data_IF_529349679275
#
_entry.id   IF_529349679275
#
_cell.length_a   1.000
_cell.length_b   1.000
_cell.length_c   1.000
_cell.angle_alpha   90.00
_cell.angle_beta   90.00
_cell.angle_gamma   90.00
#
_symmetry.space_group_name_H-M   'P 1'
#
loop_
_entity.id
_entity.type
_entity.pdbx_description
1 polymer ?
#
# COMPACT_ATOMS: atom_id res chain seq x y z
N UNK A 1 19.75 -13.37 -24.44
CA UNK A 1 20.06 -12.86 -25.27
C UNK A 1 21.20 -12.39 -26.13
N UNK A 2 21.95 -11.81 -25.16
CA UNK A 2 23.49 -11.07 -25.39
C UNK A 2 24.42 -12.04 -25.62
N UNK A 3 24.54 -13.38 -25.22
CA UNK A 3 25.31 -14.42 -26.01
C UNK A 3 24.81 -15.31 -27.16
N UNK A 4 23.18 -15.04 -27.17
CA UNK A 4 23.03 -15.36 -28.86
C UNK A 4 23.59 -14.21 -29.99
N UNK A 5 23.77 -13.30 -29.93
CA UNK A 5 24.10 -12.14 -30.47
C UNK A 5 25.66 -12.69 -30.97
N UNK A 6 26.38 -12.37 -29.76
CA UNK A 6 27.74 -12.82 -30.17
C UNK A 6 27.79 -14.25 -30.88
N UNK A 7 27.26 -15.08 -30.41
CA UNK A 7 27.21 -16.59 -30.94
C UNK A 7 26.92 -16.44 -32.64
N UNK A 8 25.92 -15.34 -32.80
CA UNK A 8 25.30 -15.60 -34.09
C UNK A 8 26.34 -14.88 -35.03
N UNK A 9 26.87 -13.72 -34.40
CA UNK A 9 27.93 -12.56 -34.99
C UNK A 9 29.33 -13.55 -35.25
N UNK A 10 29.89 -15.06 -34.47
CA UNK A 10 30.51 -15.04 -34.74
C UNK A 10 30.73 -16.51 -35.55
N UNK A 11 29.52 -16.96 -35.75
CA UNK A 11 28.78 -18.17 -36.74
C UNK A 11 29.17 -17.05 -37.97
N UNK A 12 28.93 -16.14 -38.42
CA UNK A 12 28.90 -15.28 -39.61
C UNK A 12 29.89 -14.92 -39.91
N UNK A 13 30.90 -14.67 -39.02
CA UNK A 13 32.19 -14.67 -39.56
C UNK A 13 33.11 -15.60 -39.58
N UNK A 14 32.52 -16.51 -39.19
CA UNK A 14 33.63 -17.71 -38.62
C UNK A 14 33.05 -18.80 -40.41
N UNK A 15 32.03 -18.35 -41.23
CA UNK A 15 32.12 -18.64 -42.28
C UNK A 15 33.30 -18.88 -43.74
N UNK A 16 33.82 -17.31 -43.05
CA UNK A 16 34.97 -16.82 -44.35
C UNK A 16 36.65 -16.79 -43.60
N UNK A 17 36.58 -16.60 -42.27
CA UNK A 17 37.64 -16.42 -41.38
C UNK A 17 37.95 -17.90 -40.22
N UNK A 18 39.29 -17.94 -39.83
CA UNK A 18 39.29 -18.98 -39.01
C UNK A 18 38.94 -18.66 -36.86
N UNK A 19 38.57 -19.38 -35.99
CA UNK A 19 38.16 -19.27 -35.23
C UNK A 19 38.42 -18.21 -34.49
N UNK A 20 39.81 -17.85 -34.65
CA UNK A 20 40.40 -17.09 -33.65
C UNK A 20 40.20 -15.49 -34.00
N UNK A 21 40.37 -15.06 -35.42
CA UNK A 21 40.31 -13.65 -36.05
C UNK A 21 38.42 -13.80 -36.29
N UNK A 22 37.52 -15.02 -36.57
CA UNK A 22 36.04 -14.60 -36.12
C UNK A 22 35.54 -14.15 -35.20
N UNK A 23 36.05 -14.69 -34.02
CA UNK A 23 36.14 -14.21 -32.60
C UNK A 23 36.09 -12.47 -32.23
N UNK A 24 37.42 -12.42 -32.97
CA UNK A 24 38.02 -10.66 -32.79
C UNK A 24 36.77 -10.05 -33.20
N UNK A 25 36.38 -10.06 -34.34
CA UNK A 25 35.76 -9.23 -35.06
C UNK A 25 34.17 -9.45 -34.73
N UNK A 26 34.14 -10.89 -34.64
CA UNK A 26 32.74 -10.45 -33.93
C UNK A 26 32.56 -10.10 -32.52
N UNK A 27 33.03 -9.79 -31.62
CA UNK A 27 33.43 -8.92 -30.38
C UNK A 27 33.48 -7.56 -30.48
N UNK A 28 34.65 -7.59 -32.25
CA UNK A 28 34.51 -5.96 -31.43
C UNK A 28 33.28 -5.38 -32.22
N UNK A 29 32.08 -6.14 -33.39
CA UNK A 29 30.84 -5.91 -33.71
C UNK A 29 30.02 -6.22 -32.90
N UNK A 30 29.62 -6.50 -31.79
CA UNK A 30 28.49 -7.34 -30.83
C UNK A 30 28.84 -6.38 -29.82
N UNK A 31 30.42 -5.69 -29.30
CA UNK A 31 30.20 -4.94 -27.99
C UNK A 31 29.62 -3.72 -28.04
N UNK A 32 29.47 -3.13 -29.02
CA UNK A 32 28.79 -1.89 -29.61
C UNK A 32 27.06 -2.24 -29.17
N UNK A 33 26.83 -2.93 -29.97
CA UNK A 33 25.34 -3.48 -30.05
C UNK A 33 24.80 -3.98 -28.96
N UNK A 34 25.42 -4.82 -28.17
CA UNK A 34 25.20 -5.61 -26.63
C UNK A 34 25.47 -4.43 -25.78
N UNK A 35 26.38 -3.85 -25.96
CA UNK A 35 26.44 -2.59 -24.61
C UNK A 35 25.50 -1.61 -24.91
N UNK A 36 25.01 -1.10 -25.89
CA UNK A 36 23.41 -0.51 -25.88
C UNK A 36 22.59 -0.43 -25.58
N UNK A 37 21.97 -2.14 -25.94
CA UNK A 37 20.98 -2.68 -25.48
C UNK A 37 21.07 -3.17 -23.99
N UNK A 38 21.99 -3.05 -23.27
CA UNK A 38 22.39 -3.49 -22.33
C UNK A 38 21.80 -2.21 -21.15
N UNK A 39 22.68 -1.25 -22.02
CA UNK A 39 22.54 0.32 -21.30
C UNK A 39 21.33 0.93 -21.10
N UNK A 40 20.35 0.24 -21.88
CA UNK A 40 19.22 0.87 -22.39
C UNK A 40 17.82 -0.01 -21.08
N UNK A 41 18.36 -1.01 -21.03
CA UNK A 41 17.68 -2.58 -19.88
C UNK A 41 17.99 -1.79 -18.64
N UNK A 42 19.09 -1.71 -18.38
CA UNK A 42 20.03 -1.02 -16.90
C UNK A 42 19.42 0.08 -16.62
N UNK A 43 19.14 1.49 -17.59
CA UNK A 43 18.63 2.24 -17.36
C UNK A 43 17.36 2.60 -16.89
N UNK A 44 16.61 1.37 -17.52
CA UNK A 44 14.88 1.22 -16.71
C UNK A 44 14.94 0.96 -15.55
N UNK A 45 15.84 -0.26 -15.12
CA UNK A 45 16.10 -0.62 -14.11
C UNK A 45 16.53 0.68 -13.00
N UNK A 46 17.58 1.64 -13.18
CA UNK A 46 17.98 2.21 -12.46
C UNK A 46 16.61 3.30 -12.24
N UNK A 47 15.90 3.79 -13.15
CA UNK A 47 14.58 4.43 -13.10
C UNK A 47 13.97 4.42 -11.89
N UNK A 48 13.36 2.66 -12.26
CA UNK A 48 12.54 2.18 -10.73
C UNK A 48 13.47 2.31 -9.45
N UNK A 49 14.90 2.70 -9.00
CA UNK A 49 15.36 2.99 -8.37
C UNK A 49 14.47 4.64 -7.41
N UNK A 50 13.90 5.38 -8.18
CA UNK A 50 13.58 6.43 -7.88
C UNK A 50 12.24 6.61 -7.64
N UNK A 51 11.60 5.32 -7.19
CA UNK A 51 10.26 4.66 -6.39
C UNK A 51 10.11 5.19 -5.05
N UNK A 52 9.44 5.60 -4.76
CA UNK A 52 9.21 6.02 -3.06
C UNK A 52 8.68 4.50 -2.59
N UNK A 53 8.09 3.42 -3.32
CA UNK A 53 7.84 2.44 -3.18
C UNK A 53 9.02 1.39 -2.87
N UNK A 54 9.50 1.09 -1.82
CA UNK A 54 10.94 0.47 -1.18
C UNK A 54 11.42 -0.91 -2.31
N UNK A 55 9.92 -1.84 -2.23
CA UNK A 55 10.22 -2.77 -3.55
C UNK A 55 11.01 -2.84 -5.19
N UNK A 56 10.41 -1.25 -4.77
CA UNK A 56 10.92 -0.66 -6.28
C UNK A 56 12.96 -0.32 -6.47
N UNK A 57 12.81 -0.19 -5.74
CA UNK A 57 14.28 0.09 -5.15
C UNK A 57 15.54 -0.95 -5.19
N UNK A 58 14.65 -2.11 -5.01
CA UNK A 58 15.35 -3.31 -4.40
C UNK A 58 15.48 -4.47 -5.60
N UNK A 59 14.09 -4.01 -6.29
CA UNK A 59 14.21 -4.37 -7.23
C UNK A 59 15.02 -4.30 -8.76
N UNK A 60 15.18 -2.87 -8.55
CA UNK A 60 15.94 -1.94 -9.47
C UNK A 60 17.47 -2.52 -9.76
N UNK A 61 17.82 -1.88 -8.02
CA UNK A 61 19.47 -2.66 -8.00
C UNK A 61 19.70 -3.98 -8.11
N UNK A 62 18.93 -5.27 -7.86
CA UNK A 62 18.97 -6.44 -8.02
C UNK A 62 18.72 -6.86 -9.46
N UNK A 63 18.56 -6.59 -10.39
CA UNK A 63 18.24 -6.85 -11.68
C UNK A 63 19.18 -5.50 -12.49
N UNK A 64 20.34 -4.76 -12.18
CA UNK A 64 20.70 -3.88 -13.19
C UNK A 64 22.22 -4.35 -12.83
N UNK A 65 22.14 -5.13 -11.89
CA UNK A 65 23.48 -5.76 -11.31
C UNK A 65 23.67 -7.29 -11.87
N UNK A 66 22.43 -8.25 -11.80
CA UNK A 66 22.35 -8.75 -13.33
C UNK A 66 22.78 -8.78 -14.50
N UNK A 67 22.28 -8.09 -14.91
CA UNK A 67 22.26 -7.47 -16.38
C UNK A 67 24.13 -7.09 -16.61
N UNK A 68 24.63 -6.67 -15.45
CA UNK A 68 25.54 -6.30 -15.73
C UNK A 68 26.67 -7.61 -15.35
N UNK A 69 26.21 -8.40 -14.92
CA UNK A 69 26.83 -9.75 -14.81
C UNK A 69 26.92 -10.45 -15.92
N UNK A 70 25.45 -10.42 -16.27
CA UNK A 70 25.48 -11.33 -17.45
C UNK A 70 26.46 -10.72 -18.80
N UNK A 71 26.54 -9.02 -18.97
CA UNK A 71 27.02 -8.36 -19.91
C UNK A 71 28.75 -9.33 -19.47
N UNK A 72 28.96 -8.91 -18.46
CA UNK A 72 30.77 -9.06 -18.07
C UNK A 72 30.99 -10.69 -18.57
N UNK A 73 29.67 -11.42 -18.27
CA UNK A 73 30.20 -13.07 -18.70
C UNK A 73 30.36 -13.53 -20.09
N UNK A 74 29.38 -12.25 -20.88
CA UNK A 74 29.58 -12.73 -22.26
C UNK A 74 30.75 -11.78 -23.08
N UNK A 75 31.17 -10.90 -22.70
CA UNK A 75 32.40 -10.47 -23.23
C UNK A 75 33.44 -11.16 -22.86
N UNK A 76 33.56 -11.62 -21.30
CA UNK A 76 34.92 -12.16 -21.04
C UNK A 76 34.53 -14.29 -21.22
N UNK A 77 33.50 -14.87 -20.89
CA UNK A 77 33.28 -16.50 -20.73
C UNK A 77 33.21 -16.56 -22.32
N UNK A 78 32.36 -16.10 -23.18
CA UNK A 78 31.79 -16.67 -24.26
C UNK A 78 33.03 -16.37 -25.19
N UNK A 79 33.73 -15.59 -25.74
CA UNK A 79 34.87 -15.64 -26.73
C UNK A 79 35.91 -16.95 -26.17
N UNK A 80 36.45 -17.51 -25.24
CA UNK A 80 36.48 -18.31 -24.74
C UNK A 80 35.94 -19.76 -24.74
N UNK A 81 34.72 -19.84 -24.88
CA UNK A 81 33.90 -21.10 -25.01
C UNK A 81 33.87 -21.44 -26.38
N UNK A 82 33.91 -20.22 -27.28
CA UNK A 82 32.97 -20.11 -28.69
C UNK A 82 35.07 -20.44 -29.84
N UNK A 83 35.71 -20.08 -28.94
CA UNK A 83 37.20 -21.00 -29.52
C UNK A 83 37.37 -22.34 -28.81
N UNK A 84 37.11 -22.59 -27.93
CA UNK A 84 37.50 -23.81 -27.24
C UNK A 84 36.53 -25.17 -28.15
N UNK A 85 35.10 -24.46 -28.32
CA UNK A 85 34.40 -25.50 -28.87
C UNK A 85 34.02 -25.36 -30.50
N UNK A 86 34.64 -24.47 -30.88
CA UNK A 86 34.63 -24.15 -32.22
C UNK A 86 34.62 -25.37 -33.49
N UNK A 87 35.76 -26.18 -33.03
CA UNK A 87 35.41 -27.72 -34.13
C UNK A 87 34.28 -28.50 -33.51
N UNK A 88 33.70 -28.30 -32.60
CA UNK A 88 32.65 -29.45 -32.00
C UNK A 88 31.30 -28.40 -32.62
N UNK A 89 31.43 -27.06 -32.81
CA UNK A 89 30.10 -25.99 -33.29
C UNK A 89 30.17 -26.46 -34.81
N UNK A 90 31.36 -26.69 -35.73
CA UNK A 90 31.56 -27.01 -36.93
C UNK A 90 30.33 -28.51 -37.19
N UNK A 91 31.19 -28.96 -36.44
CA UNK A 91 31.05 -30.97 -37.11
C UNK A 91 29.16 -30.72 -36.53
N UNK A 92 28.78 -29.65 -35.17
CA UNK A 92 27.07 -29.61 -34.94
C UNK A 92 26.30 -29.28 -35.82
N UNK A 93 26.74 -28.52 -36.82
CA UNK A 93 25.60 -27.49 -38.05
C UNK A 93 24.52 -28.37 -38.65
N UNK A 94 23.68 -27.89 -38.39
CA UNK A 94 22.32 -28.28 -39.22
C UNK A 94 21.72 -27.56 -39.88
N UNK A 95 20.54 -27.60 -40.84
CA UNK A 95 20.29 -26.69 -41.66
C UNK A 95 18.75 -25.78 -40.68
N UNK A 96 18.43 -24.27 -40.99
CA UNK A 96 17.95 -23.46 -39.68
C UNK A 96 16.37 -24.47 -39.96
N UNK A 97 15.86 -24.60 -39.14
CA UNK A 97 14.64 -25.06 -38.98
C UNK A 97 13.35 -23.88 -39.35
N UNK A 98 14.07 -22.34 -38.83
CA UNK A 98 13.08 -21.57 -39.24
C UNK A 98 13.35 -20.74 -40.66
N UNK A 99 12.23 -20.98 -41.54
CA UNK A 99 11.80 -20.72 -42.69
C UNK A 99 12.47 -19.13 -43.26
N UNK A 100 13.11 -19.15 -44.08
CA UNK A 100 13.17 -17.27 -44.54
C UNK A 100 11.96 -16.72 -44.61
N UNK A 101 11.25 -15.70 -43.54
CA UNK A 101 10.06 -15.36 -43.64
C UNK A 101 10.45 -13.73 -44.36
N UNK A 102 10.49 -14.20 -45.98
CA UNK A 102 10.80 -12.89 -46.60
C UNK A 102 8.92 -12.25 -46.87
N UNK A 103 8.25 -13.40 -46.41
CA UNK A 103 6.98 -12.63 -46.95
C UNK A 103 6.07 -11.52 -46.15
N UNK A 104 6.61 -11.66 -44.74
CA UNK A 104 6.48 -10.84 -43.62
C UNK A 104 7.14 -9.02 -43.97
N UNK A 105 8.45 -9.37 -44.60
CA UNK A 105 8.88 -7.84 -45.05
C UNK A 105 8.83 -7.34 -45.73
N UNK A 106 7.83 -8.36 -47.01
CA UNK A 106 7.32 -7.61 -48.00
C UNK A 106 5.91 -7.44 -47.73
N UNK A 107 5.33 -7.60 -46.69
CA UNK A 107 3.83 -7.34 -46.49
C UNK A 107 4.32 -5.78 -45.69
N UNK A 108 5.24 -5.48 -44.96
CA UNK A 108 5.82 -4.63 -44.29
C UNK A 108 5.53 -3.51 -45.23
N UNK A 109 6.57 -3.64 -46.07
CA UNK A 109 7.05 -2.72 -46.76
C UNK A 109 5.72 -2.43 -47.97
N UNK A 110 4.70 -3.22 -48.51
CA UNK A 110 3.31 -3.31 -49.14
C UNK A 110 2.61 -2.13 -48.30
N UNK A 111 2.95 -2.30 -47.09
CA UNK A 111 1.70 -1.74 -45.95
C UNK A 111 2.31 -0.32 -45.00
N UNK A 112 3.57 0.26 -45.66
CA UNK A 112 4.28 1.17 -44.90
C UNK A 112 3.43 2.45 -44.75
N UNK A 113 2.86 2.74 -45.84
CA UNK A 113 1.90 4.10 -45.89
C UNK A 113 0.66 3.80 -45.02
N UNK A 114 0.24 2.39 -44.93
CA UNK A 114 -1.37 2.28 -44.19
C UNK A 114 -1.20 2.08 -42.24
N UNK A 115 -0.49 1.18 -42.14
CA UNK A 115 0.04 0.59 -40.84
C UNK A 115 0.56 1.75 -39.80
N UNK A 116 1.51 2.47 -40.05
CA UNK A 116 1.99 3.38 -39.17
C UNK A 116 1.52 4.25 -38.85
N UNK A 117 0.20 4.77 -39.55
CA UNK A 117 -0.89 5.82 -39.40
C UNK A 117 -1.59 5.38 -38.50
N UNK A 118 -2.45 4.03 -38.63
CA UNK A 118 -3.23 3.16 -38.36
C UNK A 118 -2.85 3.26 -36.50
N UNK A 119 -1.63 2.43 -36.59
CA UNK A 119 -0.92 2.50 -34.83
C UNK A 119 -0.46 3.60 -34.25
N UNK A 120 -0.26 4.87 -34.84
CA UNK A 120 -0.53 6.30 -33.97
C UNK A 120 -1.44 6.51 -33.52
N UNK A 121 -2.84 6.11 -34.66
CA UNK A 121 -4.01 6.53 -33.78
C UNK A 121 -4.44 5.67 -32.91
N UNK A 122 -4.23 4.63 -32.34
CA UNK A 122 -4.28 3.26 -31.74
C UNK A 122 -3.11 3.21 -30.62
N UNK A 123 -1.88 4.63 -30.52
CA UNK A 123 -1.10 4.76 -29.37
C UNK A 123 -1.77 6.12 -28.72
N UNK A 124 -2.46 7.20 -29.47
CA UNK A 124 -3.20 8.08 -28.63
C UNK A 124 -4.33 7.46 -28.31
N UNK A 125 -5.03 6.99 -28.79
CA UNK A 125 -6.26 6.18 -28.26
C UNK A 125 -5.61 5.24 -27.11
N UNK A 126 -4.85 4.51 -27.21
CA UNK A 126 -4.25 4.00 -25.80
C UNK A 126 -3.82 4.67 -24.87
N UNK A 127 -3.20 5.82 -25.12
CA UNK A 127 -2.59 6.76 -23.97
C UNK A 127 -3.77 7.37 -23.06
N UNK A 128 -5.04 7.61 -23.50
CA UNK A 128 -6.33 7.55 -22.74
C UNK A 128 -6.86 7.00 -22.19
N UNK A 129 -7.49 5.70 -22.57
CA UNK A 129 -7.23 4.50 -22.02
C UNK A 129 -6.25 3.70 -21.11
N UNK A 130 -5.14 4.16 -21.10
CA UNK A 130 -4.36 3.17 -19.76
C UNK A 130 -4.58 4.50 -19.13
N UNK A 131 -4.81 5.42 -18.71
CA UNK A 131 -5.09 6.37 -17.40
C UNK A 131 -6.02 5.70 -17.13
N UNK A 132 -7.41 5.44 -17.61
CA UNK A 132 -8.75 4.38 -16.80
C UNK A 132 -8.85 3.08 -16.40
N UNK A 133 -7.03 2.42 -16.53
CA UNK A 133 -7.17 1.26 -16.17
C UNK A 133 -7.12 1.52 -14.46
N UNK A 134 -8.15 0.52 -13.91
CA UNK A 134 -8.02 0.34 -12.03
C UNK A 134 -6.88 -0.61 -12.07
N UNK A 135 -6.17 -0.09 -10.97
CA UNK A 135 -5.12 -0.78 -10.17
C UNK A 135 -5.28 -1.03 -9.13
N UNK A 136 -5.27 -2.61 -9.05
CA UNK A 136 -5.98 -3.17 -7.54
C UNK A 136 -4.84 -3.62 -6.60
N UNK A 137 -4.14 -3.03 -5.68
CA UNK A 137 -3.26 -3.36 -5.10
C UNK A 137 -3.48 -4.30 -3.63
N UNK A 138 -4.07 -5.07 -3.79
CA UNK A 138 -5.04 -6.25 -2.74
C UNK A 138 -3.92 -6.71 -2.63
N UNK A 139 -3.14 -7.00 -1.07
CA UNK A 139 -2.12 -7.89 -0.98
C UNK A 139 -2.66 -9.45 -1.09
N UNK A 140 -4.08 -9.26 -0.48
CA UNK A 140 -4.19 -10.42 -0.62
C UNK A 140 -4.82 -11.21 -2.40
N UNK A 141 -4.57 -10.34 -3.01
CA UNK A 141 -4.82 -11.06 -4.80
C UNK A 141 -3.13 -11.34 -5.06
N UNK A 142 -2.16 -10.28 -4.53
CA UNK A 142 -0.78 -11.61 -5.10
C UNK A 142 -0.99 -13.05 -4.43
N UNK A 143 -1.96 -13.24 -3.73
CA UNK A 143 -1.27 -14.72 -3.70
C UNK A 143 -1.28 -16.10 -4.72
N UNK A 144 -0.23 -16.51 -4.07
CA UNK A 144 0.02 -17.75 -5.12
C UNK A 144 -1.20 -18.50 -5.89
N UNK A 145 -1.36 -19.27 -7.40
CA UNK A 145 -2.33 -19.31 -7.83
C UNK A 145 -2.89 -20.70 -7.15
N UNK A 146 -1.77 -21.59 -5.97
CA UNK A 146 -1.92 -22.55 -5.30
C UNK A 146 -2.83 -22.12 -4.03
N UNK A 147 -3.77 -23.26 -3.92
CA UNK A 147 -4.69 -22.94 -2.71
C UNK A 147 -3.71 -23.53 -1.48
N UNK A 148 -3.26 -22.36 -0.78
CA UNK A 148 -2.60 -22.33 0.68
C UNK A 148 -3.23 -22.61 1.64
N UNK A 149 -2.87 -23.27 2.81
CA UNK A 149 -3.72 -23.67 4.04
C UNK A 149 -3.98 -22.10 4.32
N UNK A 150 -3.47 -21.13 4.08
CA UNK A 150 -3.84 -20.39 4.63
C UNK A 150 -4.70 -19.58 3.84
N UNK A 151 -4.74 -19.49 2.46
CA UNK A 151 -5.86 -18.77 1.90
C UNK A 151 -6.89 -19.68 1.94
N UNK A 152 -7.57 -21.31 1.96
CA UNK A 152 -8.30 -22.30 2.38
C UNK A 152 -8.77 -21.42 3.81
N UNK A 153 -8.11 -21.68 4.85
CA UNK A 153 -8.63 -20.83 6.07
C UNK A 153 -9.35 -19.67 6.01
N UNK A 154 -8.96 -18.46 4.97
CA UNK A 154 -9.65 -17.05 5.36
C UNK A 154 -10.90 -17.27 4.17
N UNK A 155 -10.75 -18.16 3.19
CA UNK A 155 -11.91 -18.13 2.60
C UNK A 155 -12.79 -18.97 4.01
N UNK A 156 -12.58 -19.90 4.41
CA UNK A 156 -13.63 -20.76 5.38
C UNK A 156 -13.94 -19.23 6.24
N UNK A 157 -13.31 -18.83 7.01
CA UNK A 157 -13.72 -17.67 8.09
C UNK A 157 -14.64 -16.31 7.14
N UNK A 158 -14.25 -16.16 6.03
CA UNK A 158 -14.77 -14.49 5.28
C UNK A 158 -16.32 -15.44 4.75
N UNK A 159 -16.65 -16.95 4.38
CA UNK A 159 -17.72 -17.47 4.15
C UNK A 159 -18.92 -17.88 5.28
N UNK A 160 -18.29 -18.32 6.25
CA UNK A 160 -18.94 -18.52 7.52
C UNK A 160 -19.23 -17.17 8.56
N UNK A 161 -18.67 -16.12 8.71
CA UNK A 161 -18.23 -15.18 9.75
C UNK A 161 -18.48 -13.63 8.87
N UNK A 162 -18.44 -13.85 7.31
CA UNK A 162 -18.45 -12.55 6.72
C UNK A 162 -17.26 -12.29 6.49
N UNK A 163 -16.84 -11.03 5.87
CA UNK A 163 -15.70 -10.05 5.56
C UNK A 163 -15.65 -9.01 6.53
N UNK A 164 -14.78 -9.06 7.55
CA UNK A 164 -14.55 -7.76 8.45
C UNK A 164 -13.80 -6.85 8.50
N UNK A 165 -14.20 -5.83 7.46
CA UNK A 165 -13.51 -4.67 7.16
C UNK A 165 -13.26 -3.92 8.16
N UNK A 166 -11.80 -3.76 8.78
CA UNK A 166 -11.81 -3.09 10.31
C UNK A 166 -10.71 -1.84 9.70
N UNK A 167 -11.34 -0.65 10.51
CA UNK A 167 -10.77 0.55 9.84
C UNK A 167 -10.43 1.18 11.76
N UNK A 168 -9.48 1.67 12.19
CA UNK A 168 -9.08 2.49 13.31
C UNK A 168 -8.80 4.07 13.08
N UNK A 169 -9.58 4.70 13.23
CA UNK A 169 -9.70 5.79 13.66
C UNK A 169 -9.05 6.80 14.82
N UNK A 170 -7.88 7.49 14.91
CA UNK A 170 -7.24 8.23 15.90
C UNK A 170 -7.15 9.78 16.06
N UNK A 171 -7.43 10.31 17.18
CA UNK A 171 -7.78 11.26 17.44
C UNK A 171 -7.22 12.22 18.57
N UNK A 172 -6.91 13.04 18.52
CA UNK A 172 -6.39 13.63 20.08
C UNK A 172 -7.97 12.99 21.16
N UNK A 173 -7.16 13.37 22.35
CA UNK A 173 -7.81 12.48 23.50
C UNK A 173 -8.54 14.09 24.61
N UNK A 174 -9.06 14.14 25.17
CA UNK A 174 -9.54 14.84 26.00
C UNK A 174 -10.53 15.02 26.30
N UNK A 175 -11.42 15.41 25.56
CA UNK A 175 -12.52 15.96 25.26
C UNK A 175 -13.63 14.77 24.97
N UNK A 176 -14.05 14.07 25.95
CA UNK A 176 -15.13 12.86 26.06
C UNK A 176 -16.59 13.16 24.85
N UNK A 177 -16.93 14.83 25.51
CA UNK A 177 -18.29 14.59 25.01
C UNK A 177 -18.63 15.24 23.53
N UNK A 178 -16.81 15.12 22.78
CA UNK A 178 -16.65 15.44 21.48
C UNK A 178 -16.54 14.46 21.26
N UNK A 179 -15.59 13.84 21.56
CA UNK A 179 -15.81 12.06 20.93
C UNK A 179 -17.02 11.56 20.99
N UNK A 180 -17.80 11.14 21.71
CA UNK A 180 -19.02 10.53 22.13
C UNK A 180 -20.47 11.79 21.02
N UNK A 181 -20.21 12.84 20.77
CA UNK A 181 -20.58 13.13 19.26
C UNK A 181 -20.44 12.92 18.14
N UNK A 182 -18.42 12.69 18.14
CA UNK A 182 -17.79 12.17 16.86
C UNK A 182 -18.29 10.68 16.52
N UNK A 183 -18.87 9.97 17.73
CA UNK A 183 -18.99 8.43 17.22
C UNK A 183 -20.30 8.41 16.79
N UNK A 184 -21.28 9.00 17.49
CA UNK A 184 -22.52 9.13 17.06
C UNK A 184 -22.93 9.52 15.71
N UNK A 185 -21.88 10.42 14.87
CA UNK A 185 -21.74 11.00 14.01
C UNK A 185 -21.03 9.75 13.16
N UNK A 186 -20.33 9.43 12.88
CA UNK A 186 -19.85 8.04 12.15
C UNK A 186 -20.97 6.92 12.17
N UNK A 187 -21.57 6.51 13.22
CA UNK A 187 -22.89 5.29 13.30
C UNK A 187 -23.87 5.84 12.17
N UNK A 188 -24.36 7.15 11.96
CA UNK A 188 -25.21 7.39 11.10
C UNK A 188 -24.59 7.28 9.71
N UNK A 189 -23.47 7.08 9.36
CA UNK A 189 -22.92 6.52 8.09
C UNK A 189 -23.05 4.86 7.84
N UNK A 190 -23.57 5.19 6.20
CA UNK A 190 -24.48 3.49 5.62
C UNK A 190 -23.06 3.17 5.62
N UNK A 191 -21.66 3.58 5.27
CA UNK A 191 -20.76 2.52 5.03
C UNK A 191 -20.07 2.21 6.17
N UNK A 192 -20.63 2.29 7.14
CA UNK A 192 -20.15 2.10 8.97
C UNK A 192 -21.17 0.73 9.32
N UNK A 193 -20.57 -0.07 9.63
CA UNK A 193 -21.62 -1.16 10.01
C UNK A 193 -21.68 -1.18 11.66
N UNK A 194 -20.33 -0.81 12.30
CA UNK A 194 -20.31 -0.29 14.11
C UNK A 194 -18.90 0.36 13.98
N UNK A 195 -19.38 1.43 15.30
CA UNK A 195 -18.20 1.83 15.36
C UNK A 195 -18.37 1.79 17.26
N UNK A 196 -16.95 1.47 17.30
CA UNK A 196 -16.36 1.38 18.92
C UNK A 196 -15.73 2.07 19.39
N UNK A 197 -16.10 2.99 20.21
CA UNK A 197 -14.89 3.93 21.00
C UNK A 197 -15.16 4.22 22.34
N UNK A 198 -14.60 4.81 23.43
CA UNK A 198 -14.42 4.92 24.74
C UNK A 198 -15.85 5.76 24.93
N UNK A 199 -16.16 7.05 23.96
CA UNK A 199 -17.57 7.35 24.56
C UNK A 199 -18.52 6.86 24.29
N UNK A 200 -18.83 5.25 24.10
CA UNK A 200 -20.45 4.57 23.36
C UNK A 200 -19.87 3.33 24.21
N UNK A 201 -19.35 2.72 24.95
CA UNK A 201 -19.08 1.62 25.67
C UNK A 201 -19.94 1.74 26.74
N UNK A 202 -21.20 1.12 26.97
CA UNK A 202 -22.39 1.13 28.40
C UNK A 202 -21.04 1.17 29.71
N UNK A 203 -21.12 1.67 30.37
CA UNK A 203 -21.14 1.41 31.55
C UNK A 203 -22.48 0.29 32.74
N UNK A 204 -23.16 0.81 32.86
CA UNK A 204 -24.21 0.30 33.56
C UNK A 204 -26.01 1.37 33.42
N UNK A 205 -26.78 0.18 33.29
CA UNK A 205 -28.42 0.83 33.57
C UNK A 205 -28.02 2.17 32.39
N UNK A 206 -27.61 2.00 30.97
CA UNK A 206 -27.78 3.64 30.04
C UNK A 206 -26.93 4.51 29.86
N UNK A 207 -26.23 4.33 30.59
CA UNK A 207 -25.20 5.29 31.15
C UNK A 207 -23.45 4.49 30.45
N UNK A 208 -22.88 5.75 29.51
CA UNK A 208 -21.76 5.17 29.20
C UNK A 208 -20.71 5.68 29.78
N UNK A 209 -19.50 5.31 29.76
CA UNK A 209 -18.07 5.24 30.59
C UNK A 209 -17.97 6.84 30.52
N UNK A 210 -17.92 7.04 29.88
CA UNK A 210 -17.79 9.19 29.66
C UNK A 210 -18.99 9.86 29.89
N UNK A 211 -20.13 9.18 30.28
CA UNK A 211 -21.36 10.31 30.82
C UNK A 211 -20.86 11.26 32.17
N UNK A 212 -20.92 12.19 31.79
CA UNK A 212 -20.32 12.87 33.60
C UNK A 212 -21.83 12.57 34.36
N UNK A 213 -21.66 12.13 35.76
CA UNK A 213 -22.51 12.03 36.70
C UNK A 213 -22.36 13.22 37.96
N UNK A 214 -23.35 13.27 38.54
CA UNK A 214 -23.21 14.61 39.55
C UNK A 214 -23.42 13.58 40.99
N UNK A 215 -22.82 13.74 42.07
CA UNK A 215 -22.59 12.45 43.29
C UNK A 215 -23.61 11.84 43.50
N UNK A 216 -25.16 12.33 42.83
CA UNK A 216 -26.45 11.76 43.20
C UNK A 216 -26.97 10.73 42.64
N UNK A 217 -26.30 10.88 41.10
CA UNK A 217 -26.53 10.49 39.63
C UNK A 217 -25.63 8.99 39.96
N UNK A 218 -24.31 9.20 40.44
CA UNK A 218 -23.24 8.23 40.67
C UNK A 218 -23.61 7.29 41.90
N UNK A 219 -24.22 7.68 43.27
CA UNK A 219 -24.81 7.23 44.33
C UNK A 219 -25.88 6.33 43.64
N UNK A 220 -26.97 6.77 43.49
CA UNK A 220 -28.00 5.83 42.78
C UNK A 220 -27.22 4.57 41.81
N UNK A 221 -26.33 4.59 40.74
CA UNK A 221 -25.71 3.76 39.99
C UNK A 221 -25.11 2.82 40.55
N UNK A 222 -24.68 2.74 41.65
CA UNK A 222 -23.54 1.43 42.31
C UNK A 222 -24.22 1.39 43.56
N UNK A 223 -25.12 1.97 44.02
CA UNK A 223 -25.75 1.51 45.12
C UNK A 223 -25.07 2.08 46.46
N UNK A 224 -24.84 3.08 46.38
CA UNK A 224 -23.91 4.13 47.47
C UNK A 224 -24.87 5.26 47.88
N UNK A 225 -24.16 5.42 49.11
CA UNK A 225 -25.05 6.57 50.34
C UNK A 225 -24.53 7.52 49.56
N UNK A 226 -25.47 8.65 49.11
CA UNK A 226 -24.69 9.72 48.78
C UNK A 226 -23.86 11.18 49.61
N UNK A 227 -24.27 10.97 50.72
CA UNK A 227 -23.09 11.28 51.67
C UNK A 227 -21.68 10.51 51.31
N UNK A 228 -21.65 9.35 51.16
CA UNK A 228 -20.50 8.88 50.97
C UNK A 228 -19.47 9.53 49.02
N UNK A 229 -20.91 9.29 48.50
CA UNK A 229 -20.49 10.25 47.08
C UNK A 229 -19.94 11.66 47.21
N UNK A 230 -20.48 12.26 47.88
CA UNK A 230 -20.03 13.67 48.03
C UNK A 230 -18.75 13.76 49.01
N UNK A 231 -18.17 13.01 49.56
CA UNK A 231 -16.97 12.96 50.23
C UNK A 231 -15.94 12.45 49.16
N UNK A 232 -16.55 11.69 48.15
CA UNK A 232 -15.32 11.35 47.04
C UNK A 232 -15.29 11.90 46.08
N UNK A 233 -16.60 12.91 45.60
CA UNK A 233 -16.34 14.10 44.63
C UNK A 233 -15.69 15.25 45.46
N UNK A 234 -15.85 15.11 46.56
CA UNK A 234 -15.11 16.74 46.95
C UNK A 234 -13.60 15.92 47.09
N UNK A 235 -12.85 14.77 47.61
CA UNK A 235 -11.63 14.67 47.35
C UNK A 235 -11.06 14.33 45.90
N UNK A 236 -12.00 14.18 45.18
CA UNK A 236 -11.83 14.03 43.55
C UNK A 236 -11.35 15.42 43.37
N UNK A 237 -12.14 16.21 43.36
CA UNK A 237 -12.15 17.72 42.77
C UNK A 237 -10.63 18.31 44.01
N UNK A 238 -10.55 18.06 44.91
CA UNK A 238 -9.37 18.35 45.63
C UNK A 238 -7.95 17.42 44.77
N UNK A 239 -8.04 16.01 44.64
CA UNK A 239 -6.83 15.51 43.93
C UNK A 239 -6.82 16.39 42.36
N UNK A 240 -7.75 16.58 41.76
CA UNK A 240 -7.49 17.61 40.11
C UNK A 240 -6.84 19.15 40.52
N UNK A 241 -7.23 19.41 41.69
CA UNK A 241 -7.10 20.75 41.94
C UNK A 241 -8.05 21.64 41.53
N UNK A 242 -9.32 21.31 41.43
CA UNK A 242 -10.57 22.19 41.15
C UNK A 242 -11.37 22.49 41.92
N UNK A 243 -10.63 23.62 43.04
CA UNK A 243 -11.46 24.56 43.79
C UNK A 243 -12.91 24.97 43.61
N UNK A 244 -13.04 25.33 42.40
CA UNK A 244 -14.27 26.05 42.07
C UNK A 244 -15.13 24.82 42.26
N UNK A 245 -15.35 24.01 41.91
CA UNK A 245 -16.12 22.48 42.84
C UNK A 245 -16.45 22.89 44.06
N UNK A 246 -15.74 23.09 44.67
CA UNK A 246 -15.59 23.25 46.59
C UNK A 246 -16.26 23.85 46.72
N UNK A 247 -16.17 25.11 46.26
CA UNK A 247 -16.57 26.32 46.55
C UNK A 247 -17.93 26.58 46.75
N UNK A 248 -18.37 26.04 44.93
CA UNK A 248 -19.77 26.14 44.80
C UNK A 248 -20.71 24.99 44.90
N UNK A 249 -20.16 24.13 45.67
CA UNK A 249 -20.65 22.50 46.14
C UNK A 249 -20.49 21.80 45.33
N UNK A 250 -20.18 20.26 45.44
CA UNK A 250 -20.53 19.30 45.21
C UNK A 250 -21.47 18.59 44.30
N UNK A 251 -22.47 19.05 44.69
CA UNK A 251 -23.57 18.27 44.38
C UNK A 251 -24.19 18.73 43.08
N UNK A 252 -23.66 19.87 42.26
CA UNK A 252 -23.86 20.11 40.90
C UNK A 252 -22.28 19.69 39.65
N UNK A 253 -21.12 19.21 40.79
CA UNK A 253 -20.52 18.75 40.21
C UNK A 253 -20.25 17.56 39.22
N UNK A 254 -20.26 17.69 38.07
CA UNK A 254 -20.30 16.64 37.52
C UNK A 254 -18.85 16.32 37.29
N UNK A 255 -18.35 14.45 36.71
CA UNK A 255 -17.38 14.30 36.48
C UNK A 255 -17.79 12.83 35.95
N UNK A 256 -16.82 12.68 34.69
CA UNK A 256 -17.06 11.42 33.77
C UNK A 256 -17.20 10.20 34.65
N UNK A 257 -17.87 9.43 34.41
CA UNK A 257 -18.13 8.13 34.95
C UNK A 257 -16.89 7.11 35.31
N UNK A 258 -16.13 7.22 34.12
CA UNK A 258 -14.69 6.25 34.32
C UNK A 258 -13.38 6.84 34.97
N UNK A 259 -13.66 8.19 34.83
CA UNK A 259 -12.75 9.02 35.52
C UNK A 259 -13.23 8.76 37.74
N UNK A 260 -13.94 8.96 38.12
CA UNK A 260 -14.25 8.72 39.54
C UNK A 260 -14.11 7.33 40.09
N UNK A 261 -14.89 6.50 39.11
CA UNK A 261 -14.28 5.29 39.28
C UNK A 261 -13.24 4.71 39.25
N UNK A 262 -12.17 5.28 38.23
CA UNK A 262 -10.49 5.11 38.58
C UNK A 262 -10.22 5.31 40.03
N UNK A 263 -10.70 6.59 39.86
CA UNK A 263 -10.09 7.46 41.53
C UNK A 263 -10.92 6.52 42.29
N UNK A 264 -11.96 6.12 42.89
CA UNK A 264 -12.57 5.00 44.19
C UNK A 264 -11.77 4.27 43.69
N UNK A 265 -11.17 3.47 42.64
CA UNK A 265 -10.20 2.31 42.47
C UNK A 265 -9.25 2.28 43.39
N UNK A 266 -8.34 3.07 43.22
CA UNK A 266 -7.26 3.98 43.44
C UNK A 266 -7.38 4.80 44.90
N UNK A 267 -7.81 4.88 45.55
CA UNK A 267 -8.24 5.27 46.63
C UNK A 267 -8.51 4.28 47.56
N UNK A 268 -9.22 2.96 47.34
CA UNK A 268 -9.27 1.84 47.48
C UNK A 268 -7.82 1.01 47.86
N UNK A 269 -7.11 0.85 46.84
CA UNK A 269 -5.67 0.80 46.75
C UNK A 269 -4.87 0.80 47.59
N UNK A 270 -4.87 2.62 47.62
CA UNK A 270 -4.20 3.14 48.85
C UNK A 270 -4.62 3.28 50.37
N UNK A 271 -5.62 2.41 50.55
CA UNK A 271 -5.89 2.13 51.68
C UNK A 271 -6.58 3.05 52.13
N UNK A 272 -7.42 3.87 51.29
CA UNK A 272 -7.65 5.39 52.12
C UNK A 272 -9.36 5.09 52.63
N UNK A 273 -9.90 4.30 51.63
CA UNK A 273 -11.36 3.85 51.97
C UNK A 273 -11.61 2.18 52.16
N UNK A 274 -12.31 1.82 52.79
CA UNK A 274 -12.94 0.50 53.16
C UNK A 274 -14.08 0.29 52.27
N UNK A 275 -14.25 -0.85 51.33
CA UNK A 275 -15.62 -1.33 51.30
C UNK A 275 -15.93 -2.42 51.48
N UNK A 276 -17.47 -2.75 51.55
CA UNK A 276 -18.08 -4.23 51.70
C UNK A 276 -17.47 -5.13 50.72
N UNK A 277 -17.04 -6.65 51.24
CA UNK A 277 -16.99 -7.61 50.50
C UNK A 277 -17.70 -7.59 49.06
N UNK A 278 -18.77 -7.75 49.00
CA UNK A 278 -19.68 -7.94 47.99
C UNK A 278 -19.35 -6.73 46.60
N UNK A 279 -19.21 -5.19 47.12
CA UNK A 279 -18.69 -4.04 46.58
C UNK A 279 -17.37 -4.40 46.25
N UNK A 280 -16.72 -4.40 47.07
CA UNK A 280 -14.96 -4.73 46.65
C UNK A 280 -14.91 -6.01 45.39
N UNK A 281 -15.59 -7.04 45.24
CA UNK A 281 -15.57 -8.00 44.27
C UNK A 281 -16.33 -6.91 42.86
N UNK A 282 -17.02 -6.34 42.73
CA UNK A 282 -17.94 -6.03 41.78
C UNK A 282 -16.87 -4.61 41.41
N UNK A 283 -16.22 -3.92 42.24
CA UNK A 283 -15.25 -2.97 41.96
C UNK A 283 -14.31 -4.01 40.91
N UNK A 284 -13.56 -4.60 41.25
CA UNK A 284 -12.49 -5.54 40.46
C UNK A 284 -12.52 -5.62 39.80
N UNK A 285 -14.04 -6.53 39.43
CA UNK A 285 -14.41 -6.94 38.07
C UNK A 285 -14.78 -6.09 36.82
N UNK A 286 -15.28 -5.05 37.28
CA UNK A 286 -15.60 -3.78 36.65
C UNK A 286 -14.14 -3.06 36.02
N UNK A 287 -13.49 -2.78 37.36
CA UNK A 287 -11.82 -2.28 36.65
C UNK A 287 -11.03 -2.74 35.89
N UNK A 288 -11.37 -4.02 36.08
CA UNK A 288 -10.71 -5.29 35.08
C UNK A 288 -11.17 -4.81 33.16
N UNK A 289 -12.19 -4.53 32.91
CA UNK A 289 -13.12 -4.74 32.19
C UNK A 289 -12.85 -3.11 31.78
N UNK A 290 -12.75 -1.86 32.35
CA UNK A 290 -12.68 -0.64 32.68
C UNK A 290 -11.46 -0.70 31.82
N UNK A 291 -10.17 -1.49 32.47
CA UNK A 291 -8.52 -1.05 32.00
C UNK A 291 -8.70 -1.82 30.83
N UNK A 292 -8.98 -2.96 30.17
CA UNK A 292 -9.24 -3.10 29.04
C UNK A 292 -9.66 -2.84 28.02
N UNK A 293 -10.79 -1.49 28.10
CA UNK A 293 -11.28 -1.01 27.47
C UNK A 293 -10.27 0.47 27.07
N UNK A 294 -9.77 1.20 28.56
CA UNK A 294 -8.94 2.36 28.35
C UNK A 294 -8.10 2.28 27.31
N UNK A 295 -7.22 0.89 27.87
CA UNK A 295 -5.95 0.33 27.13
C UNK A 295 -5.96 0.23 25.57
N UNK A 296 -7.03 -0.07 25.47
CA UNK A 296 -7.05 0.08 23.72
C UNK A 296 -8.06 0.51 22.86
N UNK A 297 -8.62 1.89 23.72
CA UNK A 297 -9.33 2.98 23.08
C UNK A 297 -8.67 4.04 23.35
N UNK A 298 -7.78 4.43 24.23
CA UNK A 298 -6.94 5.33 24.75
C UNK A 298 -5.67 5.53 25.18
N UNK A 299 -4.68 6.08 24.19
CA UNK A 299 -3.69 6.03 24.66
C UNK A 299 -3.09 7.36 25.06
N UNK A 300 -1.77 7.72 25.06
CA UNK A 300 -1.29 8.96 26.48
C UNK A 300 -2.21 10.46 25.51
N UNK A 301 -2.18 10.52 24.66
CA UNK A 301 -2.48 11.64 23.69
C UNK A 301 -3.34 11.44 22.30
N UNK A 302 -4.20 10.40 22.45
CA UNK A 302 -4.90 10.00 21.65
C UNK A 302 -5.81 9.15 21.99
N UNK A 303 -7.08 9.42 21.06
CA UNK A 303 -8.48 8.23 21.28
C UNK A 303 -8.49 7.60 19.86
N UNK A 304 -9.02 6.16 20.20
CA UNK A 304 -9.25 5.72 18.89
C UNK A 304 -10.20 5.02 19.37
N UNK A 305 -10.87 5.21 18.03
CA UNK A 305 -12.06 4.60 17.65
C UNK A 305 -12.20 3.84 16.14
N UNK A 306 -12.56 2.11 16.50
CA UNK A 306 -12.65 1.04 15.96
C UNK A 306 -13.87 0.70 15.32
N UNK A 307 -14.36 0.99 13.99
CA UNK A 307 -14.77 0.84 12.85
C UNK A 307 -15.29 -0.66 12.07
N UNK A 308 -15.74 -0.63 11.78
CA UNK A 308 -16.04 -2.10 11.03
C UNK A 308 -17.19 -1.62 9.80
N UNK A 309 -16.04 -1.94 8.52
CA UNK A 309 -16.73 -1.51 7.97
C UNK A 309 -18.19 -2.07 7.12
N UNK A 310 -18.83 -1.58 5.71
CA UNK A 310 -19.76 -2.07 5.35
C UNK A 310 -19.54 -2.05 3.99
N UNK A 311 -18.16 -2.14 3.49
CA UNK A 311 -17.75 -2.07 2.20
C UNK A 311 -16.49 -3.11 1.71
N UNK A 312 -16.03 -3.51 0.77
CA UNK A 312 -14.71 -4.45 0.04
C UNK A 312 -14.29 -3.70 1.16
N UNK A 313 -12.67 -4.50 1.24
CA UNK A 313 -11.52 -4.32 1.44
C UNK A 313 -10.90 -3.20 0.27
N UNK A 314 -11.09 -3.02 -0.91
CA UNK A 314 -10.84 -2.36 -1.83
C UNK A 314 -11.65 -1.87 -3.14
N UNK A 315 -11.22 -0.70 -3.67
CA UNK A 315 -12.19 -0.34 -4.95
C UNK A 315 -12.04 1.43 -4.32
N UNK A 316 -13.18 1.63 -5.50
CA UNK A 316 -13.41 3.26 -5.37
C UNK A 316 -14.27 3.32 -4.58
N UNK A 317 -15.69 1.99 -3.92
CA UNK A 317 -16.47 2.49 -3.18
C UNK A 317 -16.04 2.35 -1.53
N UNK A 318 -14.67 2.05 -1.41
CA UNK A 318 -13.77 1.93 -0.05
C UNK A 318 -12.94 3.10 0.18
N UNK A 319 -12.37 3.39 -1.12
CA UNK A 319 -12.03 4.74 -1.07
C UNK A 319 -12.88 5.94 -0.53
N UNK A 320 -14.02 5.84 -1.39
CA UNK A 320 -14.93 6.92 -1.24
C UNK A 320 -15.29 6.77 0.17
N UNK A 321 -15.80 5.58 1.00
CA UNK A 321 -16.06 5.65 2.76
C UNK A 321 -14.92 6.14 3.09
N UNK A 322 -13.60 6.11 2.80
CA UNK A 322 -12.63 6.61 3.61
C UNK A 322 -12.84 8.29 4.04
N UNK A 323 -12.94 8.54 2.98
CA UNK A 323 -13.16 10.12 2.33
C UNK A 323 -14.12 10.33 3.06
N UNK A 324 -15.34 9.76 3.30
CA UNK A 324 -16.84 9.81 3.96
C UNK A 324 -16.61 10.12 5.43
N UNK A 325 -15.89 9.27 5.70
CA UNK A 325 -15.25 9.52 7.08
C UNK A 325 -14.45 10.18 7.56
N UNK A 326 -13.34 10.41 6.93
CA UNK A 326 -12.46 11.49 7.44
C UNK A 326 -13.21 12.97 6.94
N UNK A 327 -13.96 13.09 6.40
CA UNK A 327 -14.73 14.49 6.66
C UNK A 327 -16.35 14.30 7.34
N UNK A 328 -16.72 13.14 7.79
CA UNK A 328 -17.34 13.58 9.42
C UNK A 328 -16.72 13.43 10.46
N UNK A 329 -15.14 12.80 10.73
CA UNK A 329 -14.49 13.04 11.91
C UNK A 329 -13.98 14.79 11.47
N UNK A 330 -13.57 15.40 10.99
CA UNK A 330 -13.28 16.65 10.53
C UNK A 330 -13.98 17.52 10.48
N UNK A 331 -15.36 17.53 11.06
CA UNK A 331 -16.45 18.65 11.44
C UNK A 331 -15.73 18.34 13.40
N UNK A 332 -15.66 17.71 13.54
CA UNK A 332 -14.99 17.94 15.10
C UNK A 332 -13.76 17.88 15.64
N UNK A 333 -12.61 17.67 14.40
CA UNK A 333 -11.50 17.41 14.69
C UNK A 333 -10.65 18.42 13.53
N UNK A 334 -9.57 18.52 13.65
CA UNK A 334 -8.53 19.47 12.86
C UNK A 334 -7.97 17.76 12.11
N UNK A 335 -8.25 18.32 10.40
CA UNK A 335 -7.89 17.23 9.57
C UNK A 335 -6.64 16.74 9.68
N UNK A 336 -5.74 17.86 9.89
CA UNK A 336 -4.20 17.30 10.00
C UNK A 336 -3.72 16.43 11.64
N UNK A 337 -5.26 16.54 12.56
CA UNK A 337 -4.99 15.73 13.78
C UNK A 337 -5.85 14.34 13.31
N UNK A 338 -6.31 14.07 12.36
CA UNK A 338 -7.15 12.89 12.21
C UNK A 338 -6.07 12.03 10.60
N UNK A 339 -5.61 10.47 12.11
CA UNK A 339 -4.92 9.03 11.33
C UNK A 339 -6.40 8.37 10.77
N UNK A 340 -6.65 8.00 9.81
CA UNK A 340 -7.10 6.41 9.15
C UNK A 340 -6.13 5.46 8.82
N UNK A 341 -6.22 4.15 9.81
CA UNK A 341 -5.65 3.16 9.87
C UNK A 341 -6.01 1.79 9.69
N UNK A 342 -5.75 1.01 8.67
CA UNK A 342 -6.48 0.20 7.87
C UNK A 342 -6.30 -0.38 6.65
N UNK A 343 -6.38 -1.90 6.84
CA UNK A 343 -5.94 -2.83 5.55
C UNK A 343 -6.84 -1.45 4.07
N UNK A 344 -8.01 -1.03 4.15
CA UNK A 344 -7.95 -0.02 3.20
C UNK A 344 -7.38 1.36 2.93
N UNK A 345 -6.86 1.57 4.30
CA UNK A 345 -6.58 2.89 3.44
C UNK A 345 -4.73 2.54 3.16
N UNK A 346 -3.96 1.35 3.40
CA UNK A 346 -2.91 0.70 3.00
C UNK A 346 -2.98 0.33 1.54
N UNK A 347 -4.03 0.03 1.19
CA UNK A 347 -4.64 -0.32 -0.29
C UNK A 347 -4.56 1.47 -0.96
N UNK A 348 -4.90 2.00 -0.49
CA UNK A 348 -5.76 3.54 -0.86
C UNK A 348 -4.03 4.38 -1.29
N UNK A 349 -3.28 4.24 -0.09
CA UNK A 349 -1.98 5.30 0.21
C UNK A 349 -0.81 4.35 -0.85
N UNK A 350 -0.62 3.01 -1.66
CA UNK A 350 -0.29 2.36 -1.83
C UNK A 350 -0.85 2.61 -3.79
N UNK A 351 -1.92 2.54 -4.03
CA UNK A 351 -2.57 2.84 -4.79
C UNK A 351 -1.99 4.44 -5.72
N UNK A 352 -2.01 5.80 -4.62
CA UNK A 352 -1.96 7.34 -4.73
C UNK A 352 -0.13 7.02 -4.89
N UNK A 353 0.62 6.51 -4.19
CA UNK A 353 1.71 6.36 -4.62
C UNK A 353 1.97 5.75 -5.69
N UNK A 354 1.84 4.40 -6.07
CA UNK A 354 1.94 3.72 -7.52
C UNK A 354 1.82 4.72 -8.80
N UNK A 355 0.39 5.88 -8.51
CA UNK A 355 0.46 6.49 -9.49
C UNK A 355 1.06 7.78 -9.84
N UNK A 356 2.14 7.59 -8.83
CA UNK A 356 2.99 9.26 -9.14
C UNK A 356 4.48 8.02 -9.32
N UNK A 357 4.86 7.15 -8.86
CA UNK A 357 5.87 6.36 -9.08
C UNK A 357 5.62 6.15 -10.71
N UNK A 358 4.76 5.61 -11.25
CA UNK A 358 4.48 4.98 -12.61
C UNK A 358 4.85 6.35 -13.47
N UNK A 359 4.14 7.65 -13.12
CA UNK A 359 4.54 8.59 -13.79
C UNK A 359 6.26 9.46 -13.69
N UNK A 360 6.52 9.21 -12.80
CA UNK A 360 8.37 9.37 -12.61
C UNK A 360 9.03 8.65 -13.42
N UNK A 361 8.65 6.80 -13.28
CA UNK A 361 9.61 6.07 -13.86
C UNK A 361 9.37 5.97 -15.89
N UNK A 362 8.07 6.21 -15.95
CA UNK A 362 8.07 6.60 -17.41
C UNK A 362 8.54 7.80 -18.17
N UNK A 363 8.82 8.87 -17.41
CA UNK A 363 9.51 9.92 -17.39
C UNK A 363 10.90 9.89 -17.66
N UNK A 364 11.69 9.20 -16.60
CA UNK A 364 13.25 8.87 -16.74
C UNK A 364 13.25 8.10 -17.51
N UNK A 365 12.77 7.21 -17.89
CA UNK A 365 13.13 5.77 -18.62
C UNK A 365 13.19 6.12 -20.46
N UNK A 366 12.15 7.06 -20.66
CA UNK A 366 12.09 7.90 -21.84
C UNK A 366 13.10 8.49 -22.04
N UNK A 367 13.40 9.31 -20.98
CA UNK A 367 14.60 10.36 -20.86
C UNK A 367 15.82 9.77 -20.84
N UNK A 368 16.45 8.57 -20.00
CA UNK A 368 17.64 7.93 -20.01
C UNK A 368 17.79 7.20 -21.45
N UNK A 369 16.76 6.43 -21.74
CA UNK A 369 16.36 5.38 -22.94
C UNK A 369 16.49 6.54 -24.52
N UNK A 370 16.75 8.17 -24.39
CA UNK A 370 16.46 8.67 -25.38
C UNK A 370 17.95 9.41 -25.39
N UNK A 371 18.33 9.45 -24.52
CA UNK A 371 20.22 9.68 -24.20
C UNK A 371 21.07 9.00 -24.61
N UNK A 372 21.00 7.74 -23.99
CA UNK A 372 21.76 6.27 -24.57
C UNK A 372 21.51 5.94 -25.94
N UNK A 373 20.29 6.21 -26.75
CA UNK A 373 20.23 5.89 -27.99
C UNK A 373 20.82 7.47 -28.72
N UNK A 374 20.65 8.72 -28.50
CA UNK A 374 21.66 9.61 -28.86
C UNK A 374 22.66 9.53 -29.51
N UNK A 375 23.21 8.94 -28.15
CA UNK A 375 25.06 8.66 -28.14
C UNK A 375 25.03 7.46 -29.09
N UNK A 376 24.25 6.42 -28.98
CA UNK A 376 24.60 5.26 -29.57
C UNK A 376 24.48 5.46 -31.14
N UNK A 377 23.08 6.29 -31.90
CA UNK A 377 22.90 6.25 -33.11
C UNK A 377 23.31 7.30 -33.79
N UNK A 378 24.23 8.40 -33.40
CA UNK A 378 24.66 9.82 -33.52
C UNK A 378 23.64 10.45 -34.47
N UNK A 379 22.05 10.36 -34.00
CA UNK A 379 21.09 10.96 -34.78
C UNK A 379 20.10 11.10 -34.13
N UNK A 380 19.13 12.71 -34.08
CA UNK A 380 18.16 12.96 -33.27
C UNK A 380 17.31 12.07 -33.46
N UNK A 381 17.19 11.58 -34.68
CA UNK A 381 14.78 11.27 -35.31
C UNK A 381 15.11 9.39 -35.06
N UNK A 382 16.48 9.08 -34.65
CA UNK A 382 15.89 7.51 -34.38
C UNK A 382 15.54 7.04 -33.50
N UNK A 383 16.36 7.85 -31.95
CA UNK A 383 15.77 7.79 -30.99
C UNK A 383 14.53 8.15 -30.70
N UNK A 384 14.08 9.02 -31.40
CA UNK A 384 12.67 9.55 -30.80
C UNK A 384 11.39 8.78 -31.49
N UNK A 385 12.05 8.22 -32.52
CA UNK A 385 10.91 7.02 -33.09
C UNK A 385 11.09 5.79 -32.12
N UNK A 386 12.25 5.17 -31.84
CA UNK A 386 12.17 4.11 -30.84
C UNK A 386 11.27 4.36 -29.59
N UNK A 387 11.67 5.44 -28.77
CA UNK A 387 11.28 5.80 -27.69
C UNK A 387 9.96 5.91 -27.88
N UNK A 388 8.89 6.16 -28.84
CA UNK A 388 7.44 6.67 -29.27
C UNK A 388 7.17 5.14 -29.40
N UNK A 389 7.70 4.14 -30.06
CA UNK A 389 7.87 3.33 -30.39
C UNK A 389 7.17 2.29 -29.21
N UNK A 390 8.15 2.44 -28.25
CA UNK A 390 8.22 1.38 -27.29
C UNK A 390 7.08 1.90 -26.10
N UNK A 391 7.47 3.66 -25.60
CA UNK A 391 6.37 3.72 -24.72
C UNK A 391 4.79 3.29 -25.27
N UNK A 392 4.54 3.87 -27.03
CA UNK A 392 3.16 3.54 -27.81
C UNK A 392 2.94 2.02 -27.13
N UNK A 393 3.54 1.01 -27.53
CA UNK A 393 3.63 -0.02 -27.08
C UNK A 393 3.14 -0.63 -25.47
N UNK A 394 3.70 0.19 -24.52
CA UNK A 394 3.57 0.10 -22.98
C UNK A 394 2.07 0.67 -22.73
N UNK A 395 1.31 1.52 -23.42
CA UNK A 395 0.55 2.59 -23.31
C UNK A 395 -0.81 1.11 -23.71
N UNK A 396 -0.81 0.85 -25.23
CA UNK A 396 -1.16 -0.48 -25.74
C UNK A 396 -1.23 -1.24 -24.60
N UNK A 397 -0.22 -2.14 -24.03
CA UNK A 397 -0.33 -2.39 -22.90
C UNK A 397 -1.32 -2.47 -21.86
N UNK A 398 -1.40 -1.37 -21.08
CA UNK A 398 -2.05 -1.00 -20.06
C UNK A 398 -3.47 -0.24 -20.66
N UNK A 399 -3.55 -0.26 -21.92
CA UNK A 399 -4.67 -0.19 -22.46
C UNK A 399 -5.80 -1.02 -22.49
N UNK A 400 -4.93 -2.39 -22.36
CA UNK A 400 -5.84 -3.83 -22.46
C UNK A 400 -7.04 -3.59 -21.36
N UNK A 401 -6.33 -4.17 -20.35
CA UNK A 401 -7.24 -4.37 -18.93
C UNK A 401 -8.43 -3.13 -18.76
N UNK A 402 -8.68 -2.31 -19.10
CA UNK A 402 -9.93 -1.29 -19.30
C UNK A 402 -10.83 -1.44 -20.53
N UNK A 403 -10.21 -2.42 -21.57
CA UNK A 403 -11.13 -2.62 -23.01
C UNK A 403 -11.81 -4.13 -22.51
N UNK A 404 -11.02 -4.86 -21.80
CA UNK A 404 -11.61 -6.04 -21.42
C UNK A 404 -12.59 -5.98 -19.85
N UNK A 405 -12.39 -4.92 -19.72
CA UNK A 405 -13.39 -4.74 -17.89
C UNK A 405 -12.68 -6.12 -17.02
N UNK A 406 -11.35 -5.91 -17.32
CA UNK A 406 -10.48 -6.77 -16.07
C UNK A 406 -9.92 -5.63 -15.08
N UNK A 407 -9.51 -5.90 -13.73
CA UNK A 407 -8.46 -5.41 -13.25
C UNK A 407 -6.79 -5.47 -13.83
N UNK A 408 -6.05 -4.62 -13.22
CA UNK A 408 -4.85 -4.81 -13.17
C UNK A 408 -4.33 -4.93 -11.95
N UNK A 409 -3.87 -6.51 -11.66
CA UNK A 409 -3.39 -6.85 -10.18
C UNK A 409 -1.62 -7.10 -10.37
#
# INVERSE_FOLDING_TARGET
DYAIILAHRFMEEHEDKDAREAVIVALSKAIPEISSSSLTTISGMVAMMFMQFRIGYDMGIILAKSIIFSMVAVFFLMPGLLLTFSKAIDNTHHKSFVPKITAVGKFCVATRYIVPPILIVGVIAAFFLSNKANYVYDVNTLESSSMSENKFSVSMVNKEFGMVNQLAVIVPNGDYEKEAQTLKALEKLDVVKSVQGLGNIEAMDGYMLTDKLNPRQFAELIDLDVEVADMLYSAYALDQSDYGALVSGVNDYEVPFIDMFLFIYDQKESGNITLDDDLEETLSDAHSKIMIAKDQLLGEDNSRFVLELNVPYEGEETIAALDQIRNTVAKFYNIDDILLVGNATSDKDLGDSFATDNTIITVLTALFVMIILLFTFQSAGLPVLLVVTIQGSIWMNFSLPYLLSENVY
#
